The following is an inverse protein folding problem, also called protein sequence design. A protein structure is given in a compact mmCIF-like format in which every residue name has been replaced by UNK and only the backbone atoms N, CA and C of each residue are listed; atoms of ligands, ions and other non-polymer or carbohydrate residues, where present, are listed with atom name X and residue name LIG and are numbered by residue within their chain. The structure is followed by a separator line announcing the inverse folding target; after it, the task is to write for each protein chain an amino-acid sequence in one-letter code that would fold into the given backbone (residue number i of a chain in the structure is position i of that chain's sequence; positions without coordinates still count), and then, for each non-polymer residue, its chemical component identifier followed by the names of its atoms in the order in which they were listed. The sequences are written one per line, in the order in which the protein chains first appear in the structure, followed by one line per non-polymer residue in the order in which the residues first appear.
data_IF_945579769383
#
_entry.id   IF_945579769383
#
_cell.length_a   1.000
_cell.length_b   1.000
_cell.length_c   1.000
_cell.angle_alpha   90.00
_cell.angle_beta   90.00
_cell.angle_gamma   90.00
#
_symmetry.space_group_name_H-M   'P 1'
#
loop_
_entity.id
_entity.type
_entity.pdbx_description
1 polymer ?
#
# COMPACT_ATOMS: atom_id res chain seq x y z
N UNK A 1 -14.22 20.38 22.84
CA UNK A 1 -12.55 20.27 23.27
C UNK A 1 -12.24 20.19 21.73
N UNK A 2 -11.00 20.50 21.71
CA UNK A 2 -10.24 20.48 20.41
C UNK A 2 -8.85 19.36 20.66
N UNK A 3 -8.99 18.37 20.38
CA UNK A 3 -8.07 17.58 20.18
C UNK A 3 -7.42 17.54 18.52
N UNK A 4 -6.10 17.32 19.12
CA UNK A 4 -4.89 17.43 17.90
C UNK A 4 -4.68 15.78 16.93
N UNK A 5 -5.35 16.17 15.74
CA UNK A 5 -5.43 15.17 14.88
C UNK A 5 -4.32 14.77 13.94
N UNK A 6 -4.49 13.76 13.93
CA UNK A 6 -2.87 13.03 13.43
C UNK A 6 -3.84 13.56 11.57
N UNK A 7 -2.53 13.57 10.95
CA UNK A 7 -2.05 14.01 9.54
C UNK A 7 -2.39 12.11 8.92
N UNK A 8 -3.56 11.94 8.19
CA UNK A 8 -3.15 10.71 7.79
C UNK A 8 -2.56 10.46 6.27
N UNK A 9 -2.49 11.25 5.31
CA UNK A 9 -2.61 11.69 4.02
C UNK A 9 -2.06 12.97 3.75
N UNK A 10 -0.62 13.06 2.78
CA UNK A 10 0.15 14.11 2.62
C UNK A 10 0.45 14.21 1.19
N UNK A 11 -0.87 14.75 0.33
CA UNK A 11 -1.27 15.21 -1.54
C UNK A 11 -0.40 13.69 -1.90
N UNK A 12 -0.49 12.76 -1.63
CA UNK A 12 -0.17 11.38 -2.39
C UNK A 12 0.00 11.19 -3.92
N UNK A 13 -0.93 11.72 -3.93
CA UNK A 13 -1.13 11.49 -5.66
C UNK A 13 -0.44 12.87 -6.56
N UNK A 14 -0.90 13.96 -5.73
CA UNK A 14 -0.01 14.73 -6.60
C UNK A 14 1.56 15.61 -6.38
N UNK A 15 1.88 14.81 -5.20
CA UNK A 15 3.20 15.59 -4.62
C UNK A 15 4.38 14.49 -4.63
N UNK A 16 4.28 13.20 -4.88
CA UNK A 16 5.42 12.47 -4.42
C UNK A 16 6.38 12.37 -5.35
N UNK A 17 7.34 12.14 -4.64
CA UNK A 17 8.91 12.43 -6.01
C UNK A 17 9.32 10.64 -6.00
N UNK A 18 9.07 9.87 -5.19
CA UNK A 18 9.22 8.31 -5.24
C UNK A 18 8.30 7.41 -4.81
N UNK A 19 8.25 6.03 -4.96
CA UNK A 19 7.89 5.15 -4.44
C UNK A 19 7.94 5.22 -2.76
N UNK A 20 9.83 5.54 -2.20
CA UNK A 20 9.96 5.23 -0.71
C UNK A 20 9.00 6.57 -0.15
N UNK A 21 9.09 7.77 -1.26
CA UNK A 21 8.07 9.24 -0.58
C UNK A 21 6.63 9.49 -0.14
N UNK A 22 5.81 8.05 -1.50
CA UNK A 22 4.41 7.80 -1.38
C UNK A 22 4.02 6.68 0.09
N UNK A 23 4.94 5.75 0.12
CA UNK A 23 4.63 4.93 0.97
C UNK A 23 4.70 5.49 2.33
N UNK A 24 6.15 6.27 2.25
CA UNK A 24 7.11 6.55 3.63
C UNK A 24 6.67 7.55 4.21
N UNK A 25 6.10 8.69 3.32
CA UNK A 25 5.80 10.40 3.90
C UNK A 25 4.15 10.93 3.30
N UNK A 26 3.63 10.10 2.62
CA UNK A 26 2.69 10.43 2.28
C UNK A 26 1.25 9.92 2.40
N UNK A 27 1.60 8.41 2.41
CA UNK A 27 0.34 7.41 1.96
C UNK A 27 0.41 6.50 3.77
N UNK A 28 -0.85 7.12 4.19
CA UNK A 28 -1.53 6.36 5.38
C UNK A 28 -0.14 6.09 6.67
N UNK A 29 -0.16 7.78 6.86
CA UNK A 29 1.06 8.19 8.02
C UNK A 29 0.93 7.84 9.41
N UNK A 30 -0.37 7.13 9.81
CA UNK A 30 -0.63 6.76 10.92
C UNK A 30 0.13 5.14 10.84
N UNK A 31 -0.43 4.44 10.12
CA UNK A 31 0.25 3.32 9.92
C UNK A 31 1.80 2.98 9.46
N UNK A 32 2.31 4.32 8.30
CA UNK A 32 3.70 4.23 8.82
C UNK A 32 4.35 4.56 9.95
N UNK A 33 3.99 5.27 10.86
CA UNK A 33 3.94 5.27 12.38
C UNK A 33 4.00 4.18 12.94
N UNK A 34 3.57 3.30 12.72
CA UNK A 34 3.31 1.88 14.36
C UNK A 34 4.48 1.10 13.25
N UNK A 35 4.26 0.76 11.45
CA UNK A 35 5.28 -0.27 10.71
C UNK A 35 6.64 -0.08 11.56
N UNK A 36 7.36 1.68 11.16
CA UNK A 36 8.37 2.12 11.16
C UNK A 36 8.51 1.59 12.85
N UNK A 37 8.02 1.67 13.89
CA UNK A 37 8.20 1.16 15.34
C UNK A 37 8.26 -0.04 15.37
N UNK A 38 7.52 -0.80 14.88
CA UNK A 38 6.74 -2.12 14.98
C UNK A 38 7.42 -3.11 14.86
N UNK A 39 8.44 -2.78 13.21
CA UNK A 39 8.89 -3.69 12.17
C UNK A 39 9.79 -3.25 11.92
N UNK A 40 10.29 -2.07 10.94
CA UNK A 40 11.20 -1.45 10.42
C UNK A 40 12.47 -1.26 11.11
N UNK A 41 12.39 -0.22 12.64
CA UNK A 41 13.39 -0.09 13.30
C UNK A 41 13.67 -1.42 14.38
N UNK A 42 13.19 -2.43 14.88
CA UNK A 42 13.60 -4.00 15.03
C UNK A 42 14.11 -4.28 14.14
N UNK A 43 13.65 -4.56 13.29
CA UNK A 43 14.50 -5.37 12.05
C UNK A 43 15.89 -4.80 11.89
N UNK A 44 15.92 -3.17 11.54
CA UNK A 44 17.41 -2.50 11.03
C UNK A 44 18.14 -2.77 12.12
N UNK A 45 18.13 -3.13 13.48
CA UNK A 45 19.14 -2.88 14.57
C UNK A 45 19.85 -3.87 13.80
N UNK A 46 19.52 -5.31 13.53
CA UNK A 46 20.54 -6.31 12.98
C UNK A 46 20.57 -6.79 11.65
N UNK A 47 19.75 -6.20 11.12
CA UNK A 47 19.63 -6.70 9.64
C UNK A 47 19.86 -5.42 8.39
N UNK A 48 20.06 -5.50 7.36
CA UNK A 48 20.16 -4.27 6.25
C UNK A 48 18.73 -4.01 5.93
N UNK A 49 19.35 -2.55 5.39
CA UNK A 49 17.98 -1.90 4.75
C UNK A 49 16.73 -2.53 4.18
N UNK A 50 17.32 -3.41 3.62
CA UNK A 50 16.19 -3.56 2.35
C UNK A 50 15.33 -5.56 3.16
N UNK A 51 15.94 -5.84 3.77
CA UNK A 51 15.48 -6.94 4.81
C UNK A 51 14.61 -6.22 5.98
N UNK A 52 14.68 -4.73 6.18
CA UNK A 52 13.85 -4.10 7.16
C UNK A 52 12.58 -3.85 6.11
N UNK A 53 12.60 -3.02 5.25
CA UNK A 53 11.76 -3.00 4.10
C UNK A 53 10.72 -3.87 3.91
N UNK A 54 11.45 -5.27 3.39
CA UNK A 54 10.62 -6.26 3.07
C UNK A 54 9.81 -7.07 3.87
N UNK A 55 10.41 -6.55 5.30
CA UNK A 55 9.35 -7.30 7.06
C UNK A 55 8.47 -6.04 6.87
N UNK A 56 8.57 -4.98 6.87
CA UNK A 56 7.51 -4.14 6.60
C UNK A 56 6.51 -4.64 6.09
N UNK A 57 6.75 -4.34 4.48
CA UNK A 57 5.68 -4.92 3.36
C UNK A 57 5.40 -6.37 3.38
N UNK A 58 5.78 -7.35 3.63
CA UNK A 58 5.20 -8.60 4.18
C UNK A 58 4.44 -8.39 5.45
N UNK A 59 4.75 -7.65 7.10
CA UNK A 59 3.58 -7.43 7.76
C UNK A 59 2.36 -6.45 7.36
N UNK A 60 2.56 -5.74 6.59
CA UNK A 60 1.40 -5.27 5.83
C UNK A 60 0.59 -6.06 5.32
N UNK A 61 1.27 -6.90 4.29
CA UNK A 61 0.24 -7.70 3.47
C UNK A 61 -0.45 -8.92 4.84
N UNK A 62 -0.01 -9.06 5.46
CA UNK A 62 -0.03 -10.56 6.32
C UNK A 62 -1.26 -9.57 7.26
N UNK A 63 -1.19 -8.76 7.64
CA UNK A 63 -2.18 -7.71 8.56
C UNK A 63 -3.91 -7.57 7.85
N UNK A 64 -3.72 -7.02 6.04
CA UNK A 64 -4.45 -7.51 4.89
C UNK A 64 -5.67 -8.67 5.09
N UNK A 65 -4.35 -9.59 4.68
CA UNK A 65 -4.60 -11.03 4.76
C UNK A 65 -5.56 -11.37 6.27
N UNK A 66 -5.29 -11.19 7.49
CA UNK A 66 -6.00 -11.11 8.69
C UNK A 66 -7.51 -10.48 8.47
N UNK A 67 -7.37 -9.65 7.83
CA UNK A 67 -8.67 -8.38 7.91
C UNK A 67 -9.06 -9.14 6.72
N UNK A 68 -9.45 -9.26 5.54
CA UNK A 68 -10.27 -10.15 4.91
C UNK A 68 -10.57 -11.70 5.44
N UNK A 69 -10.03 -12.33 6.54
CA UNK A 69 -10.11 -13.25 6.96
C UNK A 69 -11.06 -13.07 8.42
N UNK A 70 -11.18 -11.89 8.99
CA UNK A 70 -12.09 -11.85 9.95
C UNK A 70 -13.48 -11.21 9.12
N UNK A 71 -13.43 -10.59 7.69
CA UNK A 71 -14.71 -10.23 7.40
C UNK A 71 -15.47 -11.37 6.75
N UNK A 72 -15.06 -12.45 6.04
CA UNK A 72 -15.01 -13.71 5.61
C UNK A 72 -16.01 -14.90 6.64
N UNK A 73 -15.23 -14.51 8.33
CA UNK A 73 -15.59 -15.01 9.26
C UNK A 73 -16.85 -14.77 10.01
N UNK A 74 -16.83 -12.95 9.40
CA UNK A 74 -17.93 -12.59 10.46
C UNK A 74 -19.14 -12.68 9.13
N UNK A 75 -18.82 -13.26 7.98
CA UNK A 75 -20.12 -13.26 6.49
C UNK A 75 -20.68 -14.70 7.35
N UNK A 76 -19.61 -15.86 7.36
CA UNK A 76 -20.18 -16.74 7.63
C UNK A 76 -21.17 -17.09 8.59
N UNK A 77 -20.54 -16.16 10.29
CA UNK A 77 -21.25 -16.62 11.49
C UNK A 77 -22.22 -15.41 11.49
N UNK A 78 -22.72 -14.52 10.42
CA UNK A 78 -23.83 -13.72 10.56
C UNK A 78 -24.55 -13.68 8.77
N UNK A 79 -25.33 -14.66 8.10
CA UNK A 79 -25.56 -14.87 7.08
C UNK A 79 -26.45 -13.88 6.69
N UNK A 80 -27.37 -13.46 7.47
CA UNK A 80 -28.63 -12.68 7.54
C UNK A 80 -28.27 -10.97 7.52
N UNK A 81 -26.92 -10.98 7.42
CA UNK A 81 -26.15 -9.37 7.53
C UNK A 81 -24.46 -9.24 6.48
N UNK A 82 -24.27 -10.45 6.17
CA UNK A 82 -23.27 -10.70 5.33
C UNK A 82 -23.36 -10.90 3.69
N UNK A 83 -22.65 -10.07 2.66
CA UNK A 83 -22.35 -10.73 1.37
C UNK A 83 -21.39 -11.62 1.81
N UNK A 84 -21.96 -12.87 1.23
CA UNK A 84 -21.35 -14.05 0.91
C UNK A 84 -20.14 -13.96 0.50
N UNK A 85 -19.13 -13.99 1.56
CA UNK A 85 -17.50 -13.16 0.70
C UNK A 85 -16.38 -14.49 1.63
N UNK A 86 -15.89 -15.27 0.31
CA UNK A 86 -14.96 -16.12 0.14
C UNK A 86 -13.49 -15.09 -0.08
N UNK A 87 -12.44 -15.30 1.03
CA UNK A 87 -11.39 -14.54 0.20
C UNK A 87 -10.30 -15.20 -0.57
N UNK A 88 -9.95 -14.36 -1.52
CA UNK A 88 -8.42 -15.13 -1.73
C UNK A 88 -7.02 -14.75 -1.77
N UNK A 89 -6.67 -15.96 -1.16
CA UNK A 89 -5.40 -15.66 -0.15
C UNK A 89 -4.27 -15.11 -1.14
N UNK A 90 -3.77 -14.64 -0.56
CA UNK A 90 -2.16 -14.41 -1.33
C UNK A 90 -2.16 -12.60 -2.55
N UNK A 91 -3.16 -12.31 -2.26
CA UNK A 91 -3.86 -11.10 -3.41
C UNK A 91 -2.94 -9.74 -3.00
N UNK A 92 -3.33 -9.56 -1.44
CA UNK A 92 -2.76 -8.86 -0.93
C UNK A 92 -1.64 -8.93 -0.50
N UNK A 93 -0.98 -9.98 -0.20
CA UNK A 93 1.09 -10.37 0.15
C UNK A 93 1.19 -9.84 -1.22
N UNK A 94 0.97 -10.07 -2.48
CA UNK A 94 1.48 -9.90 -3.69
C UNK A 94 1.51 -8.45 -3.89
N UNK A 95 0.51 -7.77 -3.70
CA UNK A 95 0.37 -6.52 -3.83
C UNK A 95 1.29 -5.15 -2.95
N UNK A 96 1.82 -6.15 -1.74
CA UNK A 96 2.74 -5.12 -1.07
C UNK A 96 3.94 -5.77 -1.13
N UNK A 97 4.13 -6.87 -1.53
CA UNK A 97 5.86 -7.33 -2.40
C UNK A 97 5.77 -6.39 -3.32
N UNK A 98 5.05 -6.32 -4.30
CA UNK A 98 5.24 -5.55 -5.22
C UNK A 98 5.95 -4.41 -5.29
N UNK A 99 4.90 -3.91 -4.31
CA UNK A 99 5.74 -1.95 -3.67
C UNK A 99 6.76 -2.30 -2.62
N UNK A 100 7.07 -3.11 -1.86
CA UNK A 100 8.09 -3.53 -1.39
C UNK A 100 9.52 -3.95 -2.34
N UNK A 101 9.13 -4.64 -3.40
CA UNK A 101 10.68 -4.34 -4.49
C UNK A 101 10.51 -2.97 -5.18
N UNK A 102 10.01 -2.20 -5.26
CA UNK A 102 9.91 -0.75 -5.77
C UNK A 102 10.30 -0.50 -4.86
N UNK A 103 10.85 -0.08 -3.76
CA UNK A 103 11.28 0.66 -2.80
C UNK A 103 12.92 0.46 -2.94
N UNK A 104 12.99 -0.98 -2.56
CA UNK A 104 14.56 -1.82 -2.82
C UNK A 104 15.07 -1.23 -4.10
N UNK A 105 14.81 -1.26 -4.65
CA UNK A 105 15.00 -1.29 -6.54
C UNK A 105 15.32 0.46 -6.50
N UNK A 106 14.42 1.53 -5.90
CA UNK A 106 14.43 2.63 -6.39
C UNK A 106 15.68 2.74 -4.97
N UNK A 107 15.89 2.09 -3.79
CA UNK A 107 16.91 2.31 -3.17
C UNK A 107 18.11 1.72 -3.61
N UNK A 108 18.05 0.90 -4.99
CA UNK A 108 19.69 0.31 -5.15
C UNK A 108 19.88 1.63 -6.74
N UNK A 109 19.04 1.57 -7.65
CA UNK A 109 18.98 2.82 -8.75
C UNK A 109 18.98 4.26 -8.32
N UNK A 110 18.51 4.42 -7.76
CA UNK A 110 17.64 5.92 -7.31
C UNK A 110 18.93 6.87 -7.38
N UNK A 111 20.34 6.22 -7.38
CA UNK A 111 21.10 7.43 -7.95
C UNK A 111 22.14 7.44 -8.72
N UNK A 112 21.07 6.51 -9.97
CA UNK A 112 21.72 6.90 -11.36
C UNK A 112 21.12 7.90 -11.86
N UNK A 113 22.64 8.81 -12.90
CA UNK A 113 22.07 9.90 -13.26
C UNK A 113 20.58 10.03 -13.91
N UNK A 114 20.19 9.51 -14.73
CA UNK A 114 19.00 9.38 -15.48
C UNK A 114 17.83 10.10 -13.93
N UNK A 115 17.63 9.13 -12.62
CA UNK A 115 16.64 9.06 -11.84
C UNK A 115 17.16 10.15 -11.48
N UNK A 116 18.18 11.29 -10.72
CA UNK A 116 18.28 12.32 -10.28
C UNK A 116 17.76 13.47 -11.30
N UNK A 117 18.38 13.33 -12.53
CA UNK A 117 18.22 14.25 -13.41
C UNK A 117 16.59 14.44 -13.59
N UNK A 118 15.46 13.28 -13.77
CA UNK A 118 14.26 13.22 -13.74
C UNK A 118 13.53 14.32 -12.33
N UNK A 119 14.31 14.20 -11.20
CA UNK A 119 13.91 14.47 -10.10
C UNK A 119 14.01 15.95 -10.25
N UNK A 120 14.92 16.77 -10.70
CA UNK A 120 15.29 17.66 -10.56
C UNK A 120 14.82 18.58 -11.82
N UNK A 121 14.66 18.14 -12.84
CA UNK A 121 14.29 18.73 -14.27
C UNK A 121 12.62 18.94 -14.14
N UNK A 122 11.97 17.37 -13.84
CA UNK A 122 10.60 17.56 -14.31
C UNK A 122 9.64 18.06 -13.27
N UNK A 123 8.73 18.54 -13.69
CA UNK A 123 7.54 19.49 -12.72
C UNK A 123 7.01 18.11 -11.57
N UNK A 124 7.06 18.42 -10.74
CA UNK A 124 5.99 17.40 -9.32
C UNK A 124 5.06 16.62 -9.91
N UNK A 125 4.15 17.23 -10.50
CA UNK A 125 2.81 16.35 -10.86
C UNK A 125 3.12 15.39 -12.12
N UNK A 126 4.40 15.27 -13.15
CA UNK A 126 4.50 15.00 -14.03
C UNK A 126 5.52 13.63 -13.12
N UNK A 127 6.74 13.94 -12.43
CA UNK A 127 6.87 12.87 -11.12
C UNK A 127 6.28 11.80 -10.16
N UNK A 128 5.05 12.89 -9.67
CA UNK A 128 4.49 12.15 -8.98
C UNK A 128 3.42 11.34 -10.28
N UNK A 129 2.98 11.55 -11.34
CA UNK A 129 2.65 10.54 -12.37
C UNK A 129 3.22 9.66 -12.52
N UNK A 130 4.61 9.29 -12.52
CA UNK A 130 5.41 8.63 -13.23
C UNK A 130 5.23 7.10 -11.81
N UNK A 131 5.48 8.00 -10.69
CA UNK A 131 5.38 6.99 -8.99
C UNK A 131 4.29 6.27 -9.29
N UNK A 132 2.97 7.12 -9.52
CA UNK A 132 1.95 6.57 -9.63
C UNK A 132 1.82 5.02 -10.57
N UNK A 133 2.21 5.31 -11.39
CA UNK A 133 2.44 4.39 -12.78
C UNK A 133 3.15 3.43 -12.53
N UNK A 134 4.19 3.26 -11.01
CA UNK A 134 4.95 1.64 -10.85
C UNK A 134 4.15 1.59 -9.55
N UNK A 135 3.29 2.50 -9.05
CA UNK A 135 2.50 1.80 -7.34
C UNK A 135 1.91 1.43 -7.99
N UNK A 136 0.75 2.20 -8.97
CA UNK A 136 -0.89 1.62 -8.77
C UNK A 136 -1.20 0.39 -9.61
N UNK A 137 -0.42 -0.18 -10.60
CA UNK A 137 -0.88 -1.05 -12.15
C UNK A 137 -1.04 -2.21 -11.00
N UNK A 138 -0.76 -2.94 -10.18
CA UNK A 138 -1.33 -4.02 -8.84
C UNK A 138 -2.28 -3.57 -8.13
N UNK A 139 -2.94 -2.57 -7.94
CA UNK A 139 -3.94 -2.03 -7.14
C UNK A 139 -5.00 -2.74 -6.94
N UNK A 140 -5.57 -3.14 -8.45
CA UNK A 140 -6.76 -4.02 -8.35
C UNK A 140 -6.32 -5.72 -7.64
N UNK A 141 -5.47 -6.09 -7.34
CA UNK A 141 -5.47 -6.81 -6.32
C UNK A 141 -5.90 -6.82 -5.04
N UNK A 142 -5.32 -5.76 -4.23
CA UNK A 142 -6.03 -4.83 -3.48
C UNK A 142 -7.19 -4.67 -3.11
N UNK A 143 -7.65 -3.71 -4.26
CA UNK A 143 -9.03 -3.94 -4.00
C UNK A 143 -10.35 -4.46 -4.03
N UNK A 144 -9.69 -5.17 -5.40
CA UNK A 144 -11.10 -6.54 -5.57
C UNK A 144 -11.81 -6.94 -4.17
N UNK A 145 -10.73 -7.61 -3.20
CA UNK A 145 -10.94 -8.47 -2.17
C UNK A 145 -11.90 -7.23 -1.38
N UNK A 146 -11.71 -5.75 -1.33
CA UNK A 146 -12.47 -4.99 -0.30
C UNK A 146 -13.58 -4.97 -1.00
N UNK A 147 -13.95 -5.44 -2.35
CA UNK A 147 -14.85 -4.81 -2.97
C UNK A 147 -15.87 -6.40 -3.06
N UNK A 148 -15.57 -7.51 -3.15
CA UNK A 148 -15.72 -8.93 -2.96
C UNK A 148 -16.78 -8.86 -1.08
N UNK A 149 -15.96 -8.69 -0.68
CA UNK A 149 -16.20 -8.36 0.86
C UNK A 149 -17.65 -7.30 1.17
N UNK A 150 -18.02 -6.84 0.06
CA UNK A 150 -19.11 -5.39 0.36
C UNK A 150 -18.02 -4.58 1.25
N UNK A 151 -17.03 -4.71 2.17
CA UNK A 151 -16.47 -3.21 2.67
C UNK A 151 -16.30 -2.13 1.98
N UNK A 152 -16.19 -1.80 0.70
CA UNK A 152 -15.72 -0.66 -0.18
C UNK A 152 -16.69 -0.69 -1.55
N UNK A 153 -18.28 -1.03 -1.34
CA UNK A 153 -19.07 -0.98 -2.06
C UNK A 153 -19.10 0.04 -3.41
N UNK A 154 -19.21 1.67 -2.44
CA UNK A 154 -18.98 2.64 -3.41
C UNK A 154 -17.75 2.95 -3.95
N UNK A 155 -16.74 2.52 -3.84
CA UNK A 155 -15.05 2.30 -4.26
C UNK A 155 -15.19 1.45 -5.92
N UNK A 156 -16.07 0.80 -6.13
CA UNK A 156 -16.54 0.52 -7.44
C UNK A 156 -16.57 1.38 -8.57
N UNK A 157 -17.19 2.31 -8.13
CA UNK A 157 -17.18 3.52 -9.57
C UNK A 157 -16.13 4.32 -10.24
N UNK A 158 -15.05 4.38 -8.94
CA UNK A 158 -13.69 4.71 -9.40
C UNK A 158 -12.62 3.88 -9.43
N UNK A 159 -12.91 2.35 -9.62
CA UNK A 159 -11.49 1.78 -9.79
C UNK A 159 -11.70 0.68 -10.64
N UNK A 160 -10.47 0.41 -11.47
CA UNK A 160 -10.31 -0.64 -12.29
C UNK A 160 -10.55 -1.98 -11.62
N UNK A 161 -11.48 -2.92 -12.01
CA UNK A 161 -11.48 -4.20 -11.50
C UNK A 161 -11.69 -5.21 -12.92
N UNK A 162 -10.99 -6.38 -12.25
CA UNK A 162 -11.12 -7.76 -13.66
C UNK A 162 -12.09 -8.31 -13.37
N UNK A 163 -13.11 -7.92 -14.14
CA UNK A 163 -14.81 -8.79 -14.21
C UNK A 163 -13.87 -10.02 -15.52
N UNK A 164 -14.64 -11.10 -15.35
CA UNK A 164 -14.73 -12.30 -15.98
C UNK A 164 -15.87 -12.43 -16.85
N UNK A 165 -15.69 -12.17 -18.10
CA UNK A 165 -16.69 -12.39 -19.00
C UNK A 165 -17.18 -13.42 -19.30
#
# INVERSE_FOLDING_TARGET
TGMSTIVVFKSPMTMSSSPSDFWGRRWNLMLHSSFKRGVYKPLRRNFPVWVAATGAFLASGAIHEFVLNLIALKAKLYPAIGLGYSPRYGAQMVFFLWNGVLVIVEYAVGRLPLFQWISHHLPKPVVSFLVLLTVLPMSHLFTDEYLRSGFYTDFSIGVPTIVKL
#
